data_IF_732841575935
#
_entry.id   IF_732841575935
#
_cell.length_a   1.000
_cell.length_b   1.000
_cell.length_c   1.000
_cell.angle_alpha   90.00
_cell.angle_beta   90.00
_cell.angle_gamma   90.00
#
_symmetry.space_group_name_H-M   'P 1'
#
loop_
_entity.id
_entity.type
_entity.pdbx_description
1 polymer ?
#
# COMPACT_ATOMS: atom_id res chain seq x y z
N UNK A 1 44.97 -66.54 70.93
CA UNK A 1 44.00 -67.52 69.72
C UNK A 1 43.15 -66.20 68.99
N UNK A 2 42.91 -64.77 70.03
CA UNK A 2 41.86 -63.69 69.66
C UNK A 2 41.81 -63.25 68.42
N UNK A 3 43.10 -62.94 67.57
CA UNK A 3 43.55 -62.17 66.61
C UNK A 3 43.07 -63.04 65.21
N UNK A 4 42.38 -64.31 65.29
CA UNK A 4 41.88 -64.76 64.41
C UNK A 4 40.44 -64.56 64.16
N UNK A 5 39.80 -65.24 65.73
CA UNK A 5 38.43 -65.10 65.64
C UNK A 5 37.66 -63.66 64.72
N UNK A 6 38.79 -62.53 65.26
CA UNK A 6 38.42 -60.95 65.22
C UNK A 6 38.60 -60.85 63.14
N UNK A 7 39.12 -61.53 62.46
CA UNK A 7 39.17 -61.50 61.26
C UNK A 7 37.71 -62.12 61.09
N UNK A 8 37.31 -63.53 61.13
CA UNK A 8 36.29 -64.30 60.74
C UNK A 8 34.84 -63.50 60.64
N UNK A 9 35.26 -62.72 62.11
CA UNK A 9 34.18 -62.43 62.47
C UNK A 9 33.88 -61.37 61.64
N UNK A 10 34.60 -60.18 61.26
CA UNK A 10 35.10 -59.26 59.95
C UNK A 10 34.42 -59.82 58.38
N UNK A 11 35.24 -60.64 58.32
CA UNK A 11 34.68 -61.39 56.78
C UNK A 11 33.25 -61.83 56.83
N UNK A 12 32.87 -62.59 58.03
CA UNK A 12 31.18 -62.49 58.06
C UNK A 12 30.35 -61.70 57.70
N UNK A 13 30.57 -60.40 58.49
CA UNK A 13 29.91 -59.12 58.35
C UNK A 13 30.24 -58.77 56.54
N UNK A 14 31.47 -58.70 56.20
CA UNK A 14 31.56 -58.64 54.73
C UNK A 14 30.69 -59.33 53.99
N UNK A 15 30.69 -60.29 54.09
CA UNK A 15 29.89 -61.10 53.22
C UNK A 15 28.63 -60.77 52.99
N UNK A 16 28.04 -60.66 53.93
CA UNK A 16 26.35 -59.95 54.31
C UNK A 16 26.45 -58.36 54.03
N UNK A 17 27.46 -57.88 53.89
CA UNK A 17 27.10 -56.20 53.10
C UNK A 17 27.83 -56.34 52.03
N UNK A 18 28.76 -57.69 51.09
CA UNK A 18 29.00 -57.42 50.00
C UNK A 18 27.57 -58.23 48.67
N UNK A 19 26.69 -58.97 49.25
CA UNK A 19 25.36 -59.31 48.52
C UNK A 19 24.66 -58.60 48.93
N UNK A 20 24.37 -57.10 49.88
CA UNK A 20 23.43 -56.27 49.51
C UNK A 20 24.04 -55.03 48.78
N UNK A 21 24.99 -55.09 49.05
CA UNK A 21 26.10 -53.61 48.31
C UNK A 21 25.75 -54.26 46.58
N UNK A 22 26.01 -55.55 46.37
CA UNK A 22 25.67 -56.07 44.85
C UNK A 22 24.22 -55.71 44.65
N UNK A 23 23.31 -55.94 45.50
CA UNK A 23 21.44 -55.60 45.50
C UNK A 23 21.67 -54.34 45.10
N UNK A 24 21.69 -53.60 45.59
CA UNK A 24 21.59 -52.06 45.33
C UNK A 24 22.30 -51.74 44.11
N UNK A 25 23.70 -52.24 43.82
CA UNK A 25 24.20 -51.89 42.53
C UNK A 25 23.44 -52.63 41.34
N UNK A 26 22.94 -53.41 41.44
CA UNK A 26 21.93 -53.92 40.33
C UNK A 26 20.86 -53.28 40.15
N UNK A 27 19.93 -52.80 41.51
CA UNK A 27 18.63 -51.67 41.63
C UNK A 27 18.97 -50.83 41.28
N UNK A 28 20.62 -49.93 40.91
CA UNK A 28 20.76 -48.62 40.23
C UNK A 28 20.88 -48.52 38.98
N UNK A 29 21.16 -49.84 38.11
CA UNK A 29 21.71 -50.16 37.27
C UNK A 29 20.12 -50.10 36.37
N UNK A 30 19.08 -51.00 37.15
CA UNK A 30 17.82 -51.33 36.88
C UNK A 30 17.13 -49.69 36.81
N UNK A 31 17.31 -49.20 38.23
CA UNK A 31 16.53 -47.83 37.95
C UNK A 31 17.48 -46.44 36.84
N UNK A 32 18.49 -46.68 36.70
CA UNK A 32 19.06 -45.76 35.73
C UNK A 32 18.46 -46.21 33.97
N UNK A 33 18.59 -47.53 33.97
CA UNK A 33 18.02 -48.59 32.12
C UNK A 33 16.74 -47.73 32.47
N UNK A 34 15.40 -47.55 33.71
CA UNK A 34 14.51 -47.42 33.26
C UNK A 34 14.24 -45.83 32.93
N UNK A 35 15.45 -45.24 33.56
CA UNK A 35 15.23 -43.59 33.21
C UNK A 35 16.01 -43.33 31.90
N UNK A 36 16.70 -44.15 31.31
CA UNK A 36 16.84 -44.08 29.91
C UNK A 36 15.97 -44.21 28.93
N UNK A 37 15.03 -45.21 29.33
CA UNK A 37 13.92 -45.20 28.95
C UNK A 37 12.98 -44.37 28.56
N UNK A 38 12.60 -43.92 29.38
CA UNK A 38 11.99 -42.61 29.56
C UNK A 38 12.23 -41.35 28.95
N UNK A 39 13.87 -41.06 29.20
CA UNK A 39 14.65 -40.19 28.37
C UNK A 39 14.37 -40.19 26.59
N UNK A 40 14.20 -42.05 26.33
CA UNK A 40 14.38 -41.54 24.86
C UNK A 40 12.76 -41.37 24.39
N UNK A 41 11.70 -41.84 25.29
CA UNK A 41 10.72 -40.91 24.83
C UNK A 41 10.01 -39.57 24.85
N UNK A 42 10.75 -39.19 25.80
CA UNK A 42 10.52 -37.48 25.91
C UNK A 42 11.50 -36.95 24.81
N UNK A 43 12.72 -37.53 24.59
CA UNK A 43 13.09 -36.78 23.49
C UNK A 43 12.74 -37.20 22.36
N UNK A 44 11.90 -38.56 21.55
CA UNK A 44 11.20 -38.75 20.78
C UNK A 44 9.69 -37.35 20.95
N UNK A 45 9.29 -38.04 21.93
CA UNK A 45 7.73 -36.24 21.71
C UNK A 45 8.23 -34.80 21.45
N UNK A 46 9.88 -34.82 22.41
CA UNK A 46 10.09 -33.37 21.66
C UNK A 46 10.54 -32.85 21.00
N UNK A 47 11.41 -33.82 19.41
CA UNK A 47 11.42 -33.87 18.48
C UNK A 47 10.36 -33.78 17.30
N UNK A 48 8.80 -34.22 17.86
CA UNK A 48 7.76 -34.73 17.27
C UNK A 48 6.97 -33.11 17.17
N UNK A 49 7.12 -32.27 18.61
CA UNK A 49 6.87 -31.05 18.61
C UNK A 49 7.25 -30.31 18.60
N UNK A 50 8.51 -30.07 18.11
CA UNK A 50 9.49 -29.07 17.33
C UNK A 50 9.11 -29.48 15.84
N UNK A 51 9.32 -30.28 15.46
CA UNK A 51 8.73 -30.58 14.02
C UNK A 51 7.05 -29.91 13.49
N UNK A 52 6.62 -30.21 14.49
CA UNK A 52 4.76 -29.36 14.27
C UNK A 52 4.99 -27.90 14.78
N UNK A 53 5.86 -27.31 15.55
CA UNK A 53 6.20 -25.95 15.46
C UNK A 53 6.68 -25.48 14.78
N UNK A 54 7.94 -26.09 13.39
CA UNK A 54 8.32 -25.69 12.71
C UNK A 54 7.35 -25.20 11.37
N UNK A 55 6.36 -26.29 11.32
CA UNK A 55 5.05 -26.43 10.42
C UNK A 55 4.60 -24.96 10.58
N UNK A 56 4.17 -25.16 11.59
CA UNK A 56 3.38 -24.20 12.14
C UNK A 56 3.89 -22.96 11.69
N UNK A 57 5.16 -22.76 12.06
CA UNK A 57 5.88 -21.41 11.93
C UNK A 57 5.89 -21.06 10.50
N UNK A 58 6.06 -21.86 9.42
CA UNK A 58 5.90 -22.36 8.02
C UNK A 58 4.47 -21.21 7.53
N UNK A 59 3.30 -22.27 7.47
CA UNK A 59 2.24 -21.61 7.74
C UNK A 59 1.81 -20.75 7.94
N UNK A 60 2.40 -19.84 9.18
CA UNK A 60 2.34 -18.85 9.55
C UNK A 60 2.76 -17.60 9.19
N UNK A 61 4.48 -17.83 8.66
CA UNK A 61 5.20 -16.81 7.77
C UNK A 61 4.46 -17.10 6.36
N UNK A 62 3.35 -17.90 5.93
CA UNK A 62 2.85 -17.62 4.69
C UNK A 62 2.01 -16.91 4.83
N UNK A 63 1.14 -17.06 5.64
CA UNK A 63 -0.18 -16.50 6.24
C UNK A 63 0.03 -14.94 6.49
N UNK A 64 1.43 -14.52 6.64
CA UNK A 64 1.99 -13.30 6.95
C UNK A 64 2.04 -12.32 5.89
N UNK A 65 3.12 -13.10 4.78
CA UNK A 65 3.04 -12.37 3.47
C UNK A 65 1.81 -12.23 2.76
N UNK A 66 0.94 -12.96 3.21
CA UNK A 66 -0.82 -13.17 2.42
C UNK A 66 -1.02 -11.19 3.12
N UNK A 67 -1.34 -11.23 4.05
CA UNK A 67 -1.37 -10.37 5.08
C UNK A 67 -0.78 -9.18 4.91
N UNK A 68 0.46 -9.39 4.77
CA UNK A 68 0.99 -8.04 3.98
C UNK A 68 0.51 -7.47 3.13
N UNK A 69 1.06 -8.34 1.81
CA UNK A 69 0.15 -7.67 0.38
C UNK A 69 -1.65 -6.96 0.77
N UNK A 70 -2.47 -7.76 1.39
CA UNK A 70 -3.76 -7.64 1.69
C UNK A 70 -3.32 -5.58 2.39
N UNK A 71 -2.06 -5.73 3.01
CA UNK A 71 -2.43 -4.71 3.92
C UNK A 71 -1.69 -2.84 3.48
N UNK A 72 -0.97 -3.47 2.45
CA UNK A 72 -0.13 -3.20 1.12
C UNK A 72 -1.63 -2.24 0.55
N UNK A 73 -2.07 -3.00 0.04
CA UNK A 73 -3.63 -2.81 -0.99
C UNK A 73 -4.16 -1.64 0.21
N UNK A 74 -4.05 -1.85 1.17
CA UNK A 74 -5.48 -1.41 2.31
C UNK A 74 -4.87 0.30 2.42
N UNK A 75 -3.75 -0.08 2.64
CA UNK A 75 -2.90 1.66 3.01
C UNK A 75 -2.96 2.23 1.58
N UNK A 76 -2.62 1.49 0.39
CA UNK A 76 -3.01 2.28 -0.80
C UNK A 76 -4.30 2.75 -1.23
N UNK A 77 -5.33 2.11 -1.09
CA UNK A 77 -6.34 2.70 -1.07
C UNK A 77 -7.10 3.49 0.15
N UNK A 78 -6.50 3.59 1.03
CA UNK A 78 -6.89 4.64 2.62
C UNK A 78 -6.04 5.78 2.00
N UNK A 79 -5.05 6.22 1.51
CA UNK A 79 -4.11 7.16 0.67
C UNK A 79 -4.54 7.75 -0.13
N UNK A 80 -5.16 6.92 -1.49
CA UNK A 80 -5.88 6.89 -2.35
C UNK A 80 -7.20 7.76 -2.66
N UNK A 81 -8.21 7.30 -1.29
CA UNK A 81 -9.53 7.92 -1.60
C UNK A 81 -9.53 9.09 -0.03
N UNK A 82 -8.40 9.19 0.69
CA UNK A 82 -8.00 10.43 1.30
C UNK A 82 -7.69 11.70 0.27
N UNK A 83 -7.31 11.41 -0.53
CA UNK A 83 -6.42 11.96 -1.38
C UNK A 83 -7.43 12.54 -2.65
N UNK A 84 -8.67 11.49 -2.96
CA UNK A 84 -9.61 11.74 -3.63
C UNK A 84 -10.89 12.64 -2.89
N UNK A 85 -10.47 11.92 -1.73
CA UNK A 85 -11.87 13.38 -0.41
C UNK A 85 -11.16 14.83 -0.39
N UNK A 86 -9.66 14.67 -0.32
CA UNK A 86 -9.07 16.37 -0.34
C UNK A 86 -9.29 17.05 -2.10
N UNK A 87 -9.32 16.06 -3.10
CA UNK A 87 -9.71 16.78 -4.27
C UNK A 87 -11.36 17.13 -3.97
N UNK A 88 -12.00 16.56 -3.73
CA UNK A 88 -13.51 16.75 -3.41
C UNK A 88 -13.98 17.96 -2.45
N UNK A 89 -12.93 18.26 -1.66
CA UNK A 89 -13.02 19.07 -0.41
C UNK A 89 -12.01 20.55 -1.00
N UNK A 90 -11.51 20.31 -1.79
CA UNK A 90 -10.73 21.62 -2.28
C UNK A 90 -11.65 22.18 -3.44
N UNK A 91 -12.21 21.44 -4.03
CA UNK A 91 -13.79 22.25 -4.83
C UNK A 91 -14.83 23.17 -4.04
N UNK A 92 -15.03 23.16 -2.53
CA UNK A 92 -15.71 23.45 -1.51
C UNK A 92 -15.30 24.37 -1.26
N UNK A 93 -14.31 24.36 -0.79
CA UNK A 93 -13.51 25.56 -0.03
C UNK A 93 -13.61 27.17 -1.00
N UNK A 94 -13.29 27.26 -1.97
CA UNK A 94 -13.77 28.21 -3.44
C UNK A 94 -15.47 28.76 -2.91
N UNK A 95 -15.43 30.06 -2.73
CA UNK A 95 -17.12 30.27 -2.88
C UNK A 95 -17.31 29.95 -4.27
N UNK A 96 -18.30 29.64 -4.98
CA UNK A 96 -19.09 28.73 -6.04
C UNK A 96 -18.96 29.73 -6.84
N UNK A 97 -19.12 31.24 -6.36
CA UNK A 97 -19.14 32.65 -7.67
C UNK A 97 -17.60 32.95 -7.64
N UNK A 98 -16.50 32.69 -7.03
CA UNK A 98 -15.18 33.10 -7.42
C UNK A 98 -14.87 31.66 -8.60
N UNK A 99 -15.23 30.81 -8.28
CA UNK A 99 -15.13 29.82 -9.33
C UNK A 99 -15.59 30.01 -10.92
N UNK A 100 -16.90 30.28 -10.54
CA UNK A 100 -17.88 30.66 -11.47
C UNK A 100 -16.94 31.89 -12.60
N UNK A 101 -16.64 33.06 -11.68
CA UNK A 101 -15.90 33.80 -12.57
C UNK A 101 -14.76 33.93 -13.43
N UNK A 102 -13.73 32.89 -12.52
CA UNK A 102 -12.54 32.67 -12.90
C UNK A 102 -12.89 31.78 -14.06
N UNK A 103 -13.61 30.95 -13.88
CA UNK A 103 -14.22 29.65 -15.18
C UNK A 103 -14.87 31.03 -16.61
N UNK A 104 -16.08 31.41 -15.80
CA UNK A 104 -16.39 32.78 -16.89
C UNK A 104 -15.11 33.69 -17.81
N UNK A 105 -14.50 34.20 -16.93
CA UNK A 105 -13.31 35.03 -17.65
C UNK A 105 -12.34 34.30 -18.82
N UNK A 106 -11.72 32.98 -17.84
CA UNK A 106 -11.28 32.10 -18.65
C UNK A 106 -12.12 31.44 -20.23
N UNK A 107 -13.48 31.33 -19.97
CA UNK A 107 -14.19 30.83 -20.98
C UNK A 107 -13.88 32.26 -21.88
N UNK A 108 -14.36 33.12 -21.70
CA UNK A 108 -14.43 34.52 -22.70
C UNK A 108 -12.89 34.48 -23.11
N UNK A 109 -12.11 34.38 -22.27
CA UNK A 109 -10.96 34.62 -23.34
C UNK A 109 -10.45 33.59 -24.41
N UNK A 110 -11.25 32.26 -24.29
CA UNK A 110 -10.98 31.26 -25.30
C UNK A 110 -12.34 31.14 -26.25
N UNK A 111 -13.60 31.82 -25.95
CA UNK A 111 -14.50 31.22 -26.45
C UNK A 111 -14.55 32.06 -28.08
N UNK A 112 -13.46 32.86 -28.56
CA UNK A 112 -13.41 33.62 -29.92
C UNK A 112 -12.48 32.93 -30.75
N UNK A 113 -11.98 31.89 -30.55
CA UNK A 113 -11.21 30.54 -31.14
C UNK A 113 -11.74 29.77 -31.80
N UNK A 114 -12.12 29.60 -32.78
CA UNK A 114 -13.25 28.57 -33.44
C UNK A 114 -12.66 27.11 -34.17
N UNK A 115 -11.44 27.39 -33.72
CA UNK A 115 -11.12 26.07 -33.77
C UNK A 115 -9.26 25.89 -33.83
N UNK A 116 -8.65 25.13 -33.03
CA UNK A 116 -7.31 25.58 -33.26
C UNK A 116 -6.49 24.05 -32.22
N UNK A 117 -5.53 23.22 -33.63
CA UNK A 117 -4.61 22.50 -33.09
C UNK A 117 -4.29 22.95 -31.55
N UNK A 118 -3.82 22.11 -30.38
CA UNK A 118 -2.97 22.12 -29.44
C UNK A 118 -1.82 23.41 -29.23
N UNK A 119 -1.10 23.16 -30.66
CA UNK A 119 0.00 23.68 -30.90
C UNK A 119 -0.62 25.18 -31.01
N UNK A 120 -1.33 25.73 -31.38
CA UNK A 120 -1.98 26.79 -32.17
C UNK A 120 -2.33 27.45 -30.97
N UNK A 121 -3.10 26.55 -29.73
CA UNK A 121 -3.75 27.14 -28.59
C UNK A 121 -2.71 27.23 -27.78
N UNK A 122 -1.75 27.14 -27.78
CA UNK A 122 -0.47 26.80 -26.73
C UNK A 122 0.08 28.08 -27.12
N UNK A 123 0.28 28.36 -28.89
CA UNK A 123 1.20 29.82 -29.29
C UNK A 123 -0.18 31.05 -28.70
N UNK A 124 -0.84 31.16 -28.70
CA UNK A 124 -1.89 31.67 -28.55
C UNK A 124 -2.11 32.13 -26.99
N UNK A 125 -2.28 31.21 -26.05
CA UNK A 125 -1.84 31.03 -24.73
C UNK A 125 -1.01 31.86 -24.32
N UNK A 126 -0.10 31.44 -24.62
CA UNK A 126 1.40 32.11 -24.93
C UNK A 126 1.41 33.64 -24.89
N UNK A 127 1.04 34.08 -25.72
CA UNK A 127 0.75 35.14 -26.20
C UNK A 127 0.07 36.49 -25.60
N UNK A 128 -1.31 35.57 -25.03
CA UNK A 128 -2.08 36.18 -24.30
C UNK A 128 -1.24 36.61 -22.90
N UNK A 129 -0.91 35.61 -22.33
CA UNK A 129 -0.28 35.59 -21.18
C UNK A 129 0.87 36.56 -20.76
N UNK A 130 1.02 38.00 -21.84
CA UNK A 130 1.77 38.75 -21.32
C UNK A 130 1.38 40.02 -20.42
N UNK A 131 0.23 40.03 -20.16
CA UNK A 131 -1.02 40.91 -19.70
C UNK A 131 -1.97 40.39 -18.67
N UNK A 132 -1.21 39.65 -17.19
CA UNK A 132 -1.59 38.49 -16.42
C UNK A 132 -1.51 39.27 -15.33
N UNK A 133 -3.45 39.54 -15.07
CA UNK A 133 -3.85 39.29 -13.49
C UNK A 133 -5.09 37.92 -13.33
N UNK A 134 -5.70 38.00 -14.31
CA UNK A 134 -6.50 36.96 -14.43
C UNK A 134 -6.31 35.31 -14.75
N UNK A 135 -5.10 35.33 -15.80
CA UNK A 135 -4.42 33.99 -15.45
C UNK A 135 -3.29 33.58 -14.34
N UNK A 136 -2.97 34.03 -13.63
CA UNK A 136 -2.38 33.97 -12.16
C UNK A 136 -3.07 33.50 -11.29
N UNK A 137 -4.53 34.40 -11.02
CA UNK A 137 -5.70 34.41 -10.20
C UNK A 137 -5.81 32.94 -10.30
N UNK A 138 -6.74 32.08 -12.02
CA UNK A 138 -6.92 31.22 -12.53
C UNK A 138 -5.88 30.16 -11.98
N UNK A 139 -4.48 30.22 -12.22
CA UNK A 139 -3.81 29.15 -12.23
C UNK A 139 -3.43 28.77 -10.61
N UNK A 140 -3.31 29.91 -9.97
CA UNK A 140 -3.73 29.57 -8.25
C UNK A 140 -4.73 29.03 -7.57
N UNK A 141 -5.75 29.68 -7.95
CA UNK A 141 -6.74 29.04 -7.23
C UNK A 141 -6.75 27.01 -7.69
N UNK A 142 -6.62 26.88 -9.26
CA UNK A 142 -6.67 25.85 -9.53
C UNK A 142 -5.39 24.68 -9.32
N UNK A 143 -4.17 25.05 -8.58
CA UNK A 143 -2.93 25.12 -7.96
C UNK A 143 -3.25 23.78 -7.79
N UNK A 144 -3.92 24.06 -6.40
CA UNK A 144 -4.20 23.07 -5.48
C UNK A 144 -5.01 21.95 -5.83
N UNK A 145 -5.81 22.02 -6.64
CA UNK A 145 -6.97 20.58 -7.51
C UNK A 145 -5.64 19.88 -8.03
N UNK A 146 -4.76 20.76 -9.30
CA UNK A 146 -3.66 20.12 -9.75
C UNK A 146 -3.18 19.23 -9.20
N UNK A 147 -2.03 19.95 -8.38
CA UNK A 147 -1.24 19.35 -7.67
C UNK A 147 -1.76 18.04 -6.81
N UNK A 148 -2.86 18.13 -6.02
CA UNK A 148 -3.79 16.72 -5.73
C UNK A 148 -4.21 15.85 -6.60
N UNK A 149 -4.82 16.07 -7.84
CA UNK A 149 -4.61 15.05 -9.09
C UNK A 149 -3.57 14.29 -9.41
N UNK A 150 -2.05 15.29 -9.83
CA UNK A 150 -0.82 14.73 -9.99
C UNK A 150 -0.36 13.47 -8.96
N UNK A 151 -0.90 14.13 -7.73
CA UNK A 151 -0.33 13.06 -7.06
C UNK A 151 -1.01 11.99 -6.41
N UNK A 152 -2.34 11.96 -6.95
CA UNK A 152 -3.05 11.17 -7.38
C UNK A 152 -2.72 9.86 -8.17
N UNK A 153 -2.72 10.74 -10.04
CA UNK A 153 -1.96 9.55 -10.78
C UNK A 153 -0.63 9.28 -10.93
N UNK A 154 0.55 10.13 -9.89
CA UNK A 154 1.87 9.57 -10.11
C UNK A 154 1.36 7.81 -8.75
N UNK A 155 0.98 8.31 -7.87
CA UNK A 155 0.72 7.15 -7.00
C UNK A 155 0.32 6.06 -7.60
N UNK A 156 -0.95 6.31 -8.45
CA UNK A 156 -1.57 4.96 -8.96
C UNK A 156 -0.98 4.11 -9.69
N UNK A 157 0.03 5.21 -10.81
CA UNK A 157 0.78 4.51 -11.60
C UNK A 157 2.36 3.70 -10.60
N UNK A 158 2.60 4.89 -9.63
CA UNK A 158 4.00 4.04 -9.02
C UNK A 158 3.63 2.60 -8.20
N UNK A 159 2.38 2.73 -7.58
CA UNK A 159 2.12 1.17 -6.43
C UNK A 159 1.35 0.73 -7.21
N UNK A 160 0.62 0.87 -8.11
CA UNK A 160 -0.23 -0.13 -8.93
C UNK A 160 0.78 -0.96 -9.95
N UNK A 161 1.20 -2.49 -10.03
CA UNK A 161 1.67 -2.91 -11.32
C UNK A 161 0.97 -3.14 -12.52
N UNK A 162 -0.60 -3.63 -12.21
CA UNK A 162 -1.39 -3.87 -13.76
C UNK A 162 -1.98 -2.73 -13.76
N UNK A 163 -1.44 -2.79 -15.51
CA UNK A 163 -2.47 -1.73 -15.76
C UNK A 163 -4.49 -1.64 -16.16
N UNK A 164 -4.66 -2.59 -15.85
CA UNK A 164 -6.07 -3.25 -15.77
C UNK A 164 -6.45 -2.44 -14.20
N UNK A 165 -5.51 -2.47 -13.17
CA UNK A 165 -6.25 -2.31 -11.80
C UNK A 165 -6.08 -0.37 -11.80
N UNK A 166 -4.70 0.08 -12.72
CA UNK A 166 -4.43 1.22 -12.82
C UNK A 166 -6.11 2.01 -13.61
N UNK A 167 -6.34 1.14 -14.64
CA UNK A 167 -7.42 1.90 -15.41
C UNK A 167 -8.64 1.69 -14.51
N UNK A 168 -8.88 0.80 -13.35
CA UNK A 168 -9.90 1.15 -12.45
C UNK A 168 -10.10 2.31 -11.75
N UNK A 169 -8.59 2.32 -11.50
CA UNK A 169 -8.19 3.83 -10.06
C UNK A 169 -8.98 4.95 -11.26
N UNK A 170 -8.40 5.26 -12.14
CA UNK A 170 -8.42 5.92 -12.97
C UNK A 170 -9.67 6.38 -13.94
N UNK A 171 -10.55 5.17 -13.56
CA UNK A 171 -11.93 5.50 -14.21
C UNK A 171 -12.69 6.02 -12.73
N UNK A 172 -12.88 5.62 -11.34
CA UNK A 172 -13.02 6.20 -10.03
C UNK A 172 -12.40 7.52 -10.23
N UNK A 173 -11.25 7.93 -10.05
CA UNK A 173 -10.74 9.17 -10.13
C UNK A 173 -11.76 9.81 -11.57
N UNK A 174 -12.14 9.99 -12.55
CA UNK A 174 -12.71 10.51 -13.37
C UNK A 174 -14.11 10.16 -13.13
N UNK A 175 -14.87 9.47 -12.73
CA UNK A 175 -16.28 9.76 -12.20
C UNK A 175 -16.40 10.79 -11.05
N UNK A 176 -14.85 10.36 -10.07
CA UNK A 176 -15.09 11.78 -9.13
C UNK A 176 -15.50 13.23 -9.35
N UNK A 177 -14.98 13.45 -10.49
CA UNK A 177 -14.54 14.57 -11.54
C UNK A 177 -15.83 15.10 -12.33
N UNK A 178 -16.52 16.44 -12.19
CA UNK A 178 -17.70 16.97 -13.00
C UNK A 178 -16.64 16.96 -14.36
N UNK A 179 -17.89 18.04 -14.97
CA UNK A 179 -17.39 18.02 -16.29
C UNK A 179 -16.69 19.68 -17.16
N UNK A 180 -17.08 20.56 -15.57
CA UNK A 180 -15.96 21.66 -15.48
C UNK A 180 -14.23 21.37 -15.36
N UNK A 181 -14.26 20.11 -14.12
CA UNK A 181 -13.08 20.24 -12.96
C UNK A 181 -12.47 19.62 -14.27
N UNK A 182 -12.47 18.38 -15.08
CA UNK A 182 -12.21 18.05 -16.32
C UNK A 182 -11.58 18.84 -17.74
N UNK A 183 -13.14 19.83 -17.89
CA UNK A 183 -11.87 20.50 -19.23
C UNK A 183 -11.02 21.30 -18.86
N UNK A 184 -11.33 21.82 -17.05
CA UNK A 184 -10.27 22.56 -16.45
C UNK A 184 -8.52 22.33 -16.25
N UNK A 185 -8.65 20.95 -15.60
CA UNK A 185 -7.57 19.73 -15.81
C UNK A 185 -7.06 19.49 -17.24
N UNK A 186 -7.85 19.73 -18.07
CA UNK A 186 -7.64 19.47 -19.97
C UNK A 186 -6.75 20.86 -19.97
N UNK A 187 -7.18 21.61 -19.86
CA UNK A 187 -6.71 23.03 -20.48
C UNK A 187 -5.21 23.52 -19.54
N UNK A 188 -5.59 22.98 -18.10
CA UNK A 188 -4.15 23.29 -17.40
C UNK A 188 -3.10 22.56 -18.06
N UNK A 189 -3.47 21.42 -18.46
CA UNK A 189 -2.35 20.20 -19.24
C UNK A 189 -1.89 20.55 -20.04
N UNK A 190 -2.89 20.57 -21.15
CA UNK A 190 -2.18 21.01 -22.48
C UNK A 190 -1.57 22.51 -22.51
N UNK A 191 -2.18 23.73 -21.62
CA UNK A 191 -1.42 24.94 -22.01
C UNK A 191 -0.34 25.45 -21.22
N UNK A 192 0.02 24.72 -20.48
CA UNK A 192 1.60 25.50 -19.69
C UNK A 192 2.33 24.69 -20.65
N UNK A 193 3.29 25.45 -20.02
CA UNK A 193 5.03 25.54 -20.29
C UNK A 193 5.65 24.40 -20.07
N UNK A 194 5.36 23.81 -18.24
CA UNK A 194 5.96 22.75 -17.67
C UNK A 194 5.40 21.46 -18.63
N UNK A 195 4.85 20.85 -19.82
CA UNK A 195 4.09 19.99 -19.98
C UNK A 195 3.48 19.01 -19.45
N UNK A 196 3.04 18.13 -19.86
CA UNK A 196 2.11 17.16 -19.69
C UNK A 196 3.09 16.08 -18.84
N UNK A 197 2.60 15.63 -17.57
CA UNK A 197 3.49 14.57 -16.86
C UNK A 197 3.54 13.35 -17.68
N UNK A 198 5.07 12.25 -17.61
CA UNK A 198 5.33 11.44 -18.63
C UNK A 198 3.80 10.21 -18.61
N UNK A 199 2.99 9.70 -17.51
CA UNK A 199 1.84 9.62 -17.43
C UNK A 199 0.33 9.90 -17.99
N UNK A 200 0.92 10.89 -18.49
CA UNK A 200 -0.39 11.57 -18.77
C UNK A 200 -1.13 10.84 -20.51
N UNK A 201 -0.75 10.24 -21.11
CA UNK A 201 -1.15 9.33 -21.93
C UNK A 201 -1.69 7.83 -21.69
N UNK A 202 -1.22 8.13 -20.38
CA UNK A 202 -1.93 6.66 -20.03
C UNK A 202 -3.19 6.70 -19.07
N UNK A 203 -3.63 7.56 -18.83
CA UNK A 203 -4.45 8.22 -18.05
C UNK A 203 -5.66 8.74 -18.68
N UNK A 204 -5.17 9.82 -19.51
CA UNK A 204 -5.94 11.16 -20.83
C UNK A 204 -6.92 10.38 -21.04
N UNK A 205 -6.94 9.21 -21.67
CA UNK A 205 -8.02 8.87 -22.82
C UNK A 205 -9.49 8.18 -21.50
N UNK A 206 -8.85 7.91 -20.82
CA UNK A 206 -10.21 7.76 -19.60
C UNK A 206 -10.84 8.96 -18.73
N UNK A 207 -9.73 9.34 -18.72
CA UNK A 207 -9.68 10.80 -17.81
C UNK A 207 -10.58 11.82 -18.57
N UNK A 208 -10.94 11.98 -20.01
CA UNK A 208 -11.18 13.00 -20.85
C UNK A 208 -12.04 12.53 -21.46
N UNK A 209 -12.51 11.16 -21.40
CA UNK A 209 -14.05 10.17 -22.11
C UNK A 209 -14.83 10.90 -21.98
N UNK A 210 -15.41 11.81 -23.11
CA UNK A 210 -16.74 12.27 -23.51
C UNK A 210 -16.60 13.67 -23.36
N UNK A 211 -15.40 14.31 -23.19
CA UNK A 211 -15.06 15.37 -23.42
C UNK A 211 -15.17 15.46 -24.44
N UNK A 212 -16.32 16.53 -25.17
CA UNK A 212 -16.16 17.06 -26.32
C UNK A 212 -15.33 18.14 -26.29
N UNK A 213 -13.67 17.91 -26.74
CA UNK A 213 -13.13 18.96 -27.36
C UNK A 213 -13.43 20.13 -28.13
N UNK A 214 -13.41 21.35 -27.93
CA UNK A 214 -14.32 22.49 -28.64
C UNK A 214 -15.19 22.16 -30.25
N UNK A 215 -16.46 22.65 -29.10
CA UNK A 215 -17.69 22.76 -30.10
C UNK A 215 -18.59 23.86 -28.96
N UNK A 216 -19.22 24.62 -29.84
CA UNK A 216 -20.33 25.27 -29.53
C UNK A 216 -20.70 25.07 -28.39
N UNK A 217 -21.21 23.99 -28.11
CA UNK A 217 -21.67 23.08 -26.63
C UNK A 217 -21.22 23.50 -25.44
N UNK A 218 -20.38 24.56 -25.45
CA UNK A 218 -19.93 24.42 -23.94
C UNK A 218 -21.01 25.76 -23.55
N UNK A 219 -21.70 26.61 -24.37
CA UNK A 219 -22.88 26.86 -23.81
C UNK A 219 -23.99 25.92 -22.28
N UNK A 220 -23.80 24.77 -23.26
CA UNK A 220 -25.22 23.87 -22.84
C UNK A 220 -24.50 23.19 -21.19
N UNK A 221 -22.92 23.15 -20.78
CA UNK A 221 -22.58 23.02 -19.63
C UNK A 221 -22.73 23.81 -18.38
N UNK A 222 -23.27 24.76 -18.89
CA UNK A 222 -23.31 26.43 -17.77
C UNK A 222 -24.97 26.04 -17.84
N UNK A 223 -25.78 25.67 -18.70
CA UNK A 223 -27.57 25.62 -17.91
C UNK A 223 -27.75 24.20 -17.36
N UNK A 224 -26.63 23.37 -17.16
CA UNK A 224 -26.97 22.12 -15.88
C UNK A 224 -26.19 22.50 -14.68
#
# INVERSE_FOLDING_TARGET
IDKYLSYEQGGQFGDRFGATTSLFGGLTIVGLLYTIFLQREDLKIARETNRLSIEELQISNSRFAEQNKVLELQRFETTFFNLLNNLYNSRKKGSLQEAQEVHNQFYRSFNNFDCLDIKELQIRFNAKSQNISTHDHYLNYYEQFVRTFYAITDRVVSEIINEHDQDKYFKILSVSMNSRDRLMLWYFLNLRVNGRPIIYATYSQVIFKGLKTFHKSHKALLES
#
